data_IF_950847481621
#
_entry.id   IF_950847481621
#
_cell.length_a   1.000
_cell.length_b   1.000
_cell.length_c   1.000
_cell.angle_alpha   90.00
_cell.angle_beta   90.00
_cell.angle_gamma   90.00
#
_symmetry.space_group_name_H-M   'P 1'
#
loop_
_entity.id
_entity.type
_entity.pdbx_description
1 polymer ?
#
# COMPACT_ATOMS: atom_id res chain seq x y z
N UNK A 1 -0.74 2.53 -22.51
CA UNK A 1 -0.34 1.58 -21.32
C UNK A 1 -1.57 1.76 -19.99
N UNK A 2 -1.96 0.83 -19.49
CA UNK A 2 -3.05 1.44 -17.96
C UNK A 2 -1.41 0.97 -17.08
N UNK A 3 -1.82 1.72 -16.04
CA UNK A 3 -1.75 1.69 -14.88
C UNK A 3 -2.34 1.37 -13.55
N UNK A 4 -1.70 0.19 -12.90
CA UNK A 4 -2.80 -0.55 -12.12
C UNK A 4 -2.10 0.14 -10.44
N UNK A 5 -3.52 0.43 -9.92
CA UNK A 5 -3.64 1.04 -8.97
C UNK A 5 -4.04 -0.16 -7.64
N UNK A 6 -3.61 0.11 -6.51
CA UNK A 6 -4.05 -0.17 -5.44
C UNK A 6 -4.00 -0.03 -3.74
N UNK A 7 -5.05 0.05 -3.13
CA UNK A 7 -4.90 0.61 -1.75
C UNK A 7 -4.77 0.08 -0.75
N UNK A 8 -4.20 0.11 -0.02
CA UNK A 8 -3.50 -0.54 0.78
C UNK A 8 -3.67 0.57 2.38
N UNK A 9 -4.25 -0.33 3.12
CA UNK A 9 -4.44 -0.04 4.75
C UNK A 9 -3.91 -0.70 5.73
N UNK A 10 -2.70 0.37 6.39
CA UNK A 10 -1.73 0.59 6.86
C UNK A 10 -2.31 0.50 8.65
N UNK A 11 -1.61 0.21 9.97
CA UNK A 11 -1.89 0.97 10.89
C UNK A 11 -0.97 2.28 11.06
N UNK A 12 -1.88 3.35 11.62
CA UNK A 12 -1.17 4.54 12.19
C UNK A 12 0.48 4.94 11.88
N UNK A 13 0.92 3.71 12.98
CA UNK A 13 2.69 3.79 13.15
C UNK A 13 2.71 3.16 12.06
N UNK A 14 2.76 2.95 11.58
CA UNK A 14 3.71 2.05 10.33
C UNK A 14 3.59 3.10 9.07
N UNK A 15 2.90 3.72 8.73
CA UNK A 15 2.35 4.50 7.42
C UNK A 15 3.39 5.22 7.14
N UNK A 16 4.35 5.94 8.07
CA UNK A 16 5.44 6.72 7.90
C UNK A 16 6.68 5.97 7.25
N UNK A 17 7.36 4.86 7.96
CA UNK A 17 7.83 3.78 7.51
C UNK A 17 7.48 3.18 6.40
N UNK A 18 6.39 2.53 6.55
CA UNK A 18 6.25 2.14 4.91
C UNK A 18 6.27 3.00 3.63
N UNK A 19 5.89 4.18 3.67
CA UNK A 19 5.69 4.78 2.64
C UNK A 19 6.97 5.34 2.19
N UNK A 20 7.83 5.43 3.61
CA UNK A 20 9.34 5.92 3.39
C UNK A 20 10.18 4.35 2.28
N UNK A 21 9.73 3.50 3.16
CA UNK A 21 10.49 2.79 2.25
C UNK A 21 10.02 2.11 0.88
N UNK A 22 8.93 2.21 0.89
CA UNK A 22 8.37 1.85 -0.84
C UNK A 22 8.95 2.87 -1.41
N UNK A 23 8.54 4.18 -1.20
CA UNK A 23 9.48 5.62 -1.81
C UNK A 23 10.79 5.06 -2.09
N UNK A 24 11.25 4.22 -1.46
CA UNK A 24 12.97 3.85 -1.79
C UNK A 24 12.98 3.23 -3.17
N UNK A 25 12.02 2.58 -3.28
CA UNK A 25 11.86 1.70 -4.51
C UNK A 25 11.36 2.72 -5.63
N UNK A 26 12.41 3.02 -6.13
CA UNK A 26 12.26 4.20 -7.16
C UNK A 26 11.90 3.62 -8.56
N UNK A 27 10.99 3.83 -9.21
CA UNK A 27 10.91 3.09 -10.70
C UNK A 27 10.07 1.52 -10.40
N UNK A 28 9.55 1.46 -9.35
CA UNK A 28 8.91 -0.04 -9.19
C UNK A 28 7.49 0.30 -9.07
N UNK A 29 7.11 1.60 -8.01
CA UNK A 29 5.85 1.68 -7.80
C UNK A 29 5.68 3.37 -7.74
N UNK A 30 4.82 4.08 -7.21
CA UNK A 30 4.36 5.51 -6.86
C UNK A 30 3.22 4.50 -5.63
N UNK A 31 4.01 5.41 -4.62
CA UNK A 31 3.12 5.71 -3.30
C UNK A 31 2.74 7.21 -3.35
N UNK A 32 1.20 7.27 -2.45
CA UNK A 32 0.70 8.74 -2.62
C UNK A 32 -0.75 8.13 -1.10
N UNK A 33 0.07 9.18 -0.45
CA UNK A 33 -1.30 8.89 0.51
C UNK A 33 -2.57 9.35 0.59
N UNK A 34 -3.50 8.71 0.70
CA UNK A 34 -4.99 8.71 0.52
C UNK A 34 -5.44 9.25 1.71
N UNK A 35 -5.63 8.69 3.21
CA UNK A 35 -5.37 9.16 4.00
C UNK A 35 -4.89 8.71 5.34
N UNK A 36 -4.24 9.96 5.97
CA UNK A 36 -3.19 9.55 7.00
C UNK A 36 -3.77 9.41 8.39
N UNK A 37 -4.92 9.88 8.45
CA UNK A 37 -6.08 9.39 9.84
C UNK A 37 -6.27 7.72 9.73
N UNK A 38 -6.99 7.47 8.66
CA UNK A 38 -7.65 5.79 8.57
C UNK A 38 -5.94 5.35 7.96
N UNK A 39 -4.79 5.55 8.06
CA UNK A 39 -3.67 5.24 7.51
C UNK A 39 -3.51 4.25 5.75
N UNK A 40 -4.42 5.11 5.11
CA UNK A 40 -4.82 4.36 4.08
C UNK A 40 -3.65 5.22 2.36
N UNK A 41 -3.07 4.26 2.27
CA UNK A 41 -1.72 4.61 0.92
C UNK A 41 -1.88 4.09 -0.61
N UNK A 42 -2.29 5.11 -1.19
CA UNK A 42 -2.33 4.43 -2.51
C UNK A 42 -1.02 3.86 -3.33
N UNK A 43 -0.84 2.60 -3.50
CA UNK A 43 0.28 1.94 -4.81
C UNK A 43 -0.43 2.21 -6.13
N UNK A 44 0.49 2.92 -6.58
CA UNK A 44 0.32 2.67 -8.80
C UNK A 44 1.68 2.07 -8.68
N UNK A 45 1.37 0.82 -9.44
CA UNK A 45 1.82 -0.24 -10.09
C UNK A 45 3.09 0.80 -11.79
N UNK A 46 3.62 0.37 -12.00
CA UNK A 46 4.91 0.39 -13.11
C UNK A 46 4.56 -0.74 -13.70
N UNK A 47 3.55 -0.72 -15.20
CA UNK A 47 3.22 -1.89 -15.80
C UNK A 47 4.68 -2.84 -16.45
N UNK A 48 4.23 -3.68 -16.18
CA UNK A 48 5.59 -5.04 -16.14
C UNK A 48 6.16 -5.55 -14.87
N UNK A 49 5.85 -4.78 -13.96
CA UNK A 49 6.32 -4.91 -12.47
C UNK A 49 5.79 -5.22 -11.50
N UNK A 50 4.58 -5.88 -11.32
CA UNK A 50 3.98 -7.11 -11.01
C UNK A 50 4.49 -7.71 -9.87
N UNK A 51 5.00 -8.54 -10.57
CA UNK A 51 5.72 -9.77 -9.84
C UNK A 51 6.79 -8.58 -8.64
N UNK A 52 7.86 -7.94 -9.39
CA UNK A 52 8.30 -7.28 -8.16
C UNK A 52 8.24 -6.51 -7.40
N UNK A 53 6.33 -6.16 -7.17
CA UNK A 53 5.96 -5.01 -6.35
C UNK A 53 5.33 -6.62 -4.93
N UNK A 54 4.79 -7.39 -6.13
CA UNK A 54 4.37 -8.27 -5.49
C UNK A 54 5.37 -9.10 -4.41
N UNK A 55 6.95 -9.75 -4.19
CA UNK A 55 8.04 -9.66 -4.36
C UNK A 55 8.25 -8.44 -2.82
N UNK A 56 8.24 -7.55 -3.20
CA UNK A 56 8.19 -6.25 -2.33
C UNK A 56 6.88 -6.50 -1.01
N UNK A 57 5.76 -6.53 -1.36
CA UNK A 57 4.57 -6.40 -0.66
C UNK A 57 4.67 -7.54 0.43
N UNK A 58 4.63 -8.94 -0.25
CA UNK A 58 5.00 -10.19 0.87
C UNK A 58 5.98 -10.16 1.81
N UNK A 59 7.16 -9.27 1.70
CA UNK A 59 8.50 -9.48 2.48
C UNK A 59 7.84 -8.41 3.70
N UNK A 60 6.79 -7.33 3.23
CA UNK A 60 6.56 -6.23 3.93
C UNK A 60 5.54 -6.67 4.89
N UNK A 61 5.01 -7.78 4.54
CA UNK A 61 3.54 -8.51 5.03
C UNK A 61 3.95 -9.45 6.29
N UNK A 62 5.23 -9.56 6.06
CA UNK A 62 6.24 -10.59 7.30
C UNK A 62 6.55 -9.65 8.33
N UNK A 63 6.47 -7.85 8.20
CA UNK A 63 7.17 -7.31 9.09
C UNK A 63 6.15 -6.27 9.59
N UNK A 64 5.58 -5.90 8.65
CA UNK A 64 4.20 -5.17 8.99
C UNK A 64 2.82 -5.66 8.74
N UNK A 65 1.71 -5.53 9.47
CA UNK A 65 0.43 -5.78 9.36
C UNK A 65 -0.47 -4.79 8.74
N UNK A 66 -0.56 -5.26 7.53
CA UNK A 66 -1.12 -4.62 6.56
C UNK A 66 -2.47 -5.16 5.29
N UNK A 67 -3.18 -4.29 4.72
CA UNK A 67 -4.84 -5.31 4.03
C UNK A 67 -5.06 -4.29 2.81
N UNK A 68 -5.12 -5.30 1.70
CA UNK A 68 -5.71 -4.50 0.35
C UNK A 68 -7.27 -4.18 0.41
N UNK A 69 -7.10 -2.78 0.14
CA UNK A 69 -8.50 -2.51 0.35
C UNK A 69 -8.98 -2.31 -1.13
N UNK A 70 -10.15 -3.32 -1.74
CA UNK A 70 -10.74 -3.27 -3.03
C UNK A 70 -11.50 -1.87 -3.42
N UNK A 71 -11.04 -1.95 -4.97
CA UNK A 71 -11.49 -0.75 -4.71
C UNK A 71 -13.25 0.04 -4.67
N UNK A 72 -13.66 -0.87 -4.66
CA UNK A 72 -15.35 -1.09 -4.17
C UNK A 72 -15.72 -1.30 -2.40
N UNK A 73 -15.19 -0.89 -2.36
CA UNK A 73 -15.27 -1.38 -0.17
C UNK A 73 -14.89 0.15 0.26
N UNK A 74 -15.62 1.18 0.80
CA UNK A 74 -16.12 2.42 1.55
C UNK A 74 -16.97 1.74 2.63
N UNK A 75 -16.38 0.63 3.43
CA UNK A 75 -16.64 0.33 4.65
C UNK A 75 -15.97 0.25 5.76
N UNK A 76 -15.07 0.94 6.19
CA UNK A 76 -14.50 1.02 7.10
C UNK A 76 -14.73 0.68 8.80
N UNK A 77 -15.42 -0.19 8.92
CA UNK A 77 -15.78 -0.90 10.51
C UNK A 77 -14.52 -0.90 11.23
N UNK A 78 -14.32 -0.11 11.84
CA UNK A 78 -13.16 -0.02 12.83
C UNK A 78 -13.99 -1.26 13.71
N UNK A 79 -13.06 -2.38 13.34
CA UNK A 79 -12.69 -3.75 14.15
C UNK A 79 -11.50 -3.44 15.18
N UNK A 80 -12.00 -2.78 16.54
CA UNK A 80 -11.22 -2.82 17.55
C UNK A 80 -10.57 -4.36 17.99
N UNK A 81 -9.26 -4.61 18.83
CA UNK A 81 -9.16 -5.06 19.15
C UNK A 81 -7.74 -4.68 20.15
#
# INVERSE_FOLDING_TARGET
MMLSTKILRLKREDLVLIQYILEGYEGICSISTVDSRVALIRVTLMPGLESALSEILDRLRSEFNFEDVPPSCSEFEGKSS
#
